data_IF_095134124057
#
_entry.id   IF_095134124057
#
_cell.length_a   1.000
_cell.length_b   1.000
_cell.length_c   1.000
_cell.angle_alpha   90.00
_cell.angle_beta   90.00
_cell.angle_gamma   90.00
#
_symmetry.space_group_name_H-M   'P 1'
#
loop_
_entity.id
_entity.type
_entity.pdbx_description
1 polymer ?
#
# COMPACT_ATOMS: atom_id res chain seq x y z
N UNK A 1 11.04 -21.60 3.42
CA UNK A 1 11.59 -21.63 1.92
C UNK A 1 12.70 -21.09 1.47
N UNK A 2 13.88 -21.18 0.80
CA UNK A 2 15.14 -21.00 0.53
C UNK A 2 15.37 -20.77 -0.72
N UNK A 3 15.87 -19.74 -1.70
CA UNK A 3 16.24 -19.18 -2.26
C UNK A 3 17.59 -19.40 -2.93
N UNK A 4 17.49 -20.87 -3.27
CA UNK A 4 18.83 -21.54 -4.15
C UNK A 4 18.89 -20.69 -5.17
N UNK A 5 20.24 -21.28 -5.57
CA UNK A 5 20.90 -21.04 -6.97
C UNK A 5 20.04 -21.24 -8.43
N UNK A 6 19.83 -22.87 -7.78
CA UNK A 6 19.30 -23.15 -8.68
C UNK A 6 17.29 -22.66 -9.33
N UNK A 7 17.17 -22.30 -7.81
CA UNK A 7 15.77 -21.23 -8.02
C UNK A 7 15.72 -20.18 -8.65
N UNK A 8 16.62 -19.55 -8.16
CA UNK A 8 17.14 -18.55 -8.71
C UNK A 8 16.88 -18.35 -10.12
N UNK A 9 18.12 -19.57 -10.61
CA UNK A 9 18.06 -19.40 -11.93
C UNK A 9 16.75 -19.49 -12.74
N UNK A 10 15.73 -20.62 -12.25
CA UNK A 10 14.62 -21.14 -12.71
C UNK A 10 13.77 -19.59 -12.98
N UNK A 11 13.65 -18.87 -11.82
CA UNK A 11 12.91 -17.92 -11.95
C UNK A 11 13.27 -16.91 -13.01
N UNK A 12 14.94 -16.70 -13.09
CA UNK A 12 15.08 -15.73 -14.45
C UNK A 12 14.92 -16.23 -15.70
N UNK A 13 14.53 -17.70 -16.08
CA UNK A 13 14.64 -18.30 -17.00
C UNK A 13 13.10 -18.09 -17.69
N UNK A 14 12.27 -18.36 -16.32
CA UNK A 14 10.39 -18.14 -16.31
C UNK A 14 10.29 -16.75 -16.49
N UNK A 15 10.75 -15.80 -16.05
CA UNK A 15 10.60 -14.85 -16.18
C UNK A 15 10.85 -14.15 -17.42
N UNK A 16 12.15 -14.18 -17.88
CA UNK A 16 12.25 -13.89 -19.33
C UNK A 16 11.69 -14.63 -20.02
N UNK A 17 11.08 -15.87 -20.09
CA UNK A 17 9.88 -16.38 -20.88
C UNK A 17 8.78 -16.09 -20.98
N UNK A 18 8.63 -14.68 -20.04
CA UNK A 18 6.98 -14.17 -19.99
C UNK A 18 6.22 -14.77 -19.53
N UNK A 19 6.48 -15.74 -18.18
CA UNK A 19 5.30 -16.28 -17.38
C UNK A 19 4.80 -15.37 -16.36
N UNK A 20 3.97 -15.16 -15.67
CA UNK A 20 3.32 -14.57 -14.65
C UNK A 20 3.34 -14.94 -13.40
N UNK A 21 3.78 -13.92 -12.68
CA UNK A 21 4.43 -14.47 -11.14
C UNK A 21 3.47 -15.23 -10.70
N UNK A 22 2.21 -15.99 -10.28
CA UNK A 22 1.35 -17.09 -10.10
C UNK A 22 1.90 -18.31 -11.01
N UNK A 23 2.51 -18.05 -12.54
CA UNK A 23 2.81 -19.28 -13.26
C UNK A 23 4.33 -19.94 -12.81
N UNK A 24 4.87 -19.46 -12.13
CA UNK A 24 6.26 -19.07 -12.09
C UNK A 24 5.97 -19.36 -10.46
N UNK A 25 5.18 -19.38 -9.54
CA UNK A 25 4.91 -19.55 -8.29
C UNK A 25 4.46 -21.28 -8.34
N UNK A 26 3.84 -21.30 -9.29
CA UNK A 26 3.31 -22.67 -9.33
C UNK A 26 4.26 -23.88 -10.03
N UNK A 27 5.29 -23.18 -10.93
CA UNK A 27 6.34 -23.86 -11.35
C UNK A 27 7.78 -24.18 -10.04
N UNK A 28 7.66 -23.27 -9.54
CA UNK A 28 8.71 -23.81 -8.62
C UNK A 28 7.95 -24.11 -7.24
N UNK A 29 6.66 -24.46 -6.90
CA UNK A 29 6.50 -24.96 -5.85
C UNK A 29 6.87 -24.50 -4.55
N UNK A 30 5.86 -24.30 -3.72
CA UNK A 30 5.80 -23.87 -2.57
C UNK A 30 6.66 -22.42 -2.05
N UNK A 31 6.19 -21.75 -3.14
CA UNK A 31 6.99 -20.09 -3.03
C UNK A 31 5.67 -19.56 -3.65
N UNK A 32 4.87 -18.40 -3.11
CA UNK A 32 3.74 -17.44 -2.84
C UNK A 32 4.47 -16.66 -4.20
N UNK A 33 3.25 -16.19 -5.35
CA UNK A 33 3.01 -15.04 -5.89
C UNK A 33 3.75 -13.72 -5.55
N UNK A 34 3.91 -13.83 -4.23
CA UNK A 34 4.61 -12.28 -3.74
C UNK A 34 5.93 -13.01 -3.30
N UNK A 35 6.29 -13.55 -3.13
CA UNK A 35 7.44 -14.22 -2.74
C UNK A 35 8.58 -13.51 -4.61
N UNK A 36 7.64 -14.88 -5.34
CA UNK A 36 8.49 -14.26 -6.54
C UNK A 36 8.20 -12.86 -7.16
N UNK A 37 7.69 -12.40 -6.83
CA UNK A 37 7.48 -11.06 -7.57
C UNK A 37 8.88 -9.64 -6.32
N UNK A 38 8.92 -10.31 -5.30
CA UNK A 38 9.93 -9.63 -4.79
C UNK A 38 11.26 -10.45 -4.49
N UNK A 39 11.14 -11.56 -4.93
CA UNK A 39 12.43 -11.63 -5.10
C UNK A 39 12.86 -11.25 -7.03
N UNK A 40 12.08 -11.21 -8.12
CA UNK A 40 12.63 -11.07 -9.05
C UNK A 40 12.48 -9.46 -8.66
N UNK A 41 11.96 -8.45 -8.10
CA UNK A 41 12.36 -7.27 -7.73
C UNK A 41 14.23 -6.71 -7.23
N UNK A 42 14.33 -7.41 -6.05
CA UNK A 42 15.65 -7.58 -5.62
C UNK A 42 16.78 -7.49 -6.45
N UNK A 43 16.29 -8.95 -7.63
CA UNK A 43 17.52 -9.03 -8.62
C UNK A 43 17.34 -8.79 -9.57
N UNK A 44 16.74 -7.31 -9.53
CA UNK A 44 16.77 -6.23 -10.67
C UNK A 44 16.47 -6.45 -12.10
N UNK A 45 15.23 -7.83 -12.03
CA UNK A 45 14.55 -7.92 -13.20
C UNK A 45 13.85 -7.13 -13.81
N UNK A 46 13.24 -7.01 -15.60
CA UNK A 46 12.82 -6.16 -15.79
C UNK A 46 11.39 -6.13 -15.07
N UNK A 47 10.84 -4.63 -14.85
CA UNK A 47 9.02 -4.77 -14.52
C UNK A 47 8.18 -5.02 -15.27
N UNK A 48 7.34 -5.55 -15.23
CA UNK A 48 6.51 -5.83 -16.00
C UNK A 48 5.11 -4.64 -15.74
N UNK A 49 5.00 -4.69 -17.25
CA UNK A 49 3.91 -3.47 -17.30
C UNK A 49 2.62 -3.74 -16.36
N UNK A 50 2.19 -2.99 -15.96
CA UNK A 50 0.70 -2.93 -14.94
C UNK A 50 -0.45 -2.85 -15.96
N UNK A 51 -1.12 -4.07 -15.78
CA UNK A 51 -2.57 -4.10 -16.75
C UNK A 51 -3.50 -3.08 -16.43
N UNK A 52 -3.39 -2.61 -14.95
CA UNK A 52 -4.05 -1.49 -14.49
C UNK A 52 -3.87 -0.16 -14.62
N UNK A 53 -4.28 0.26 -16.00
CA UNK A 53 -4.03 1.65 -16.62
C UNK A 53 -4.73 2.80 -15.22
N UNK A 54 -3.76 2.97 -14.78
CA UNK A 54 -3.87 4.56 -13.49
C UNK A 54 -3.79 5.34 -14.42
N UNK A 55 -5.94 5.44 -14.09
CA UNK A 55 -5.77 6.94 -14.74
C UNK A 55 -5.42 8.08 -13.71
N UNK A 56 -4.68 8.65 -14.78
CA UNK A 56 -3.54 9.55 -14.06
C UNK A 56 -4.65 11.03 -13.81
N UNK A 57 -5.26 11.06 -11.96
CA UNK A 57 -6.53 12.31 -11.72
C UNK A 57 -5.26 13.32 -12.07
N UNK A 58 -5.46 14.34 -12.71
CA UNK A 58 -4.81 15.75 -12.51
C UNK A 58 -5.58 16.04 -11.38
N UNK A 59 -4.26 16.42 -10.56
CA UNK A 59 -4.45 16.98 -8.87
C UNK A 59 -5.26 18.43 -8.58
N UNK A 60 -6.45 18.69 -9.68
CA UNK A 60 -6.84 20.26 -9.88
C UNK A 60 -7.98 20.13 -9.66
N UNK A 61 -9.27 19.02 -9.04
CA UNK A 61 -10.20 19.24 -8.51
C UNK A 61 -9.59 18.18 -6.58
N UNK A 62 -9.40 19.70 -6.23
CA UNK A 62 -9.75 19.11 -4.75
C UNK A 62 -11.40 18.98 -4.73
N UNK A 63 -12.01 17.77 -4.50
CA UNK A 63 -12.83 17.48 -3.70
C UNK A 63 -12.18 17.78 -2.28
N UNK A 64 -13.44 18.63 -1.52
CA UNK A 64 -13.22 18.36 -0.38
C UNK A 64 -13.31 16.85 0.60
N UNK A 65 -11.95 16.53 0.87
CA UNK A 65 -11.50 15.73 1.55
C UNK A 65 -12.41 15.56 3.14
N UNK A 66 -13.03 14.12 3.32
CA UNK A 66 -13.66 14.66 4.58
C UNK A 66 -13.10 14.11 5.68
N UNK A 67 -13.20 14.44 6.86
CA UNK A 67 -12.70 14.24 8.34
C UNK A 67 -12.21 13.11 8.24
N UNK A 68 -11.42 12.08 7.99
CA UNK A 68 -10.76 10.45 8.54
C UNK A 68 -10.74 10.44 10.11
N UNK A 69 -10.89 11.70 10.85
CA UNK A 69 -11.37 10.85 12.60
C UNK A 69 -12.01 9.43 12.45
N UNK A 70 -11.25 8.75 13.55
CA UNK A 70 -12.74 7.00 13.78
C UNK A 70 -13.29 8.01 15.52
N UNK A 71 -14.47 7.46 14.98
CA UNK A 71 -15.63 7.59 16.15
C UNK A 71 -15.97 6.16 16.69
N UNK A 72 -15.69 5.94 18.03
CA UNK A 72 -16.17 4.49 18.44
C UNK A 72 -14.53 3.61 18.11
N UNK A 73 -14.42 2.07 18.27
CA UNK A 73 -14.09 1.35 18.10
C UNK A 73 -13.95 0.22 16.74
N UNK A 74 -12.91 -0.48 16.37
CA UNK A 74 -13.17 -0.45 14.92
C UNK A 74 -14.31 -2.31 15.04
N UNK A 75 -14.28 -2.76 15.68
CA UNK A 75 -15.41 -3.83 15.98
C UNK A 75 -16.30 -3.25 16.56
N UNK A 76 -16.77 -2.35 16.35
CA UNK A 76 -18.50 -1.37 17.24
C UNK A 76 -19.28 -1.33 15.77
N UNK A 77 -20.32 -1.66 16.04
CA UNK A 77 -21.49 -1.59 15.04
C UNK A 77 -21.44 0.34 14.70
N UNK A 78 -21.15 0.77 15.85
CA UNK A 78 -20.94 2.29 15.68
C UNK A 78 -19.84 3.13 14.89
N UNK A 79 -19.35 2.43 14.65
CA UNK A 79 -17.47 2.77 14.40
C UNK A 79 -17.92 3.55 12.80
N UNK A 80 -17.84 4.72 12.73
CA UNK A 80 -17.78 5.36 11.67
C UNK A 80 -16.86 6.39 11.79
N UNK A 81 -16.37 7.62 10.69
CA UNK A 81 -15.80 8.39 10.31
C UNK A 81 -16.24 9.62 10.45
N UNK A 82 -16.05 10.83 11.16
CA UNK A 82 -16.60 11.64 11.46
C UNK A 82 -17.18 12.70 10.07
N UNK A 83 -16.83 12.20 8.95
CA UNK A 83 -17.68 13.21 7.30
C UNK A 83 -17.65 14.58 7.30
N UNK A 84 -17.02 15.29 8.18
CA UNK A 84 -17.09 16.84 8.35
C UNK A 84 -15.88 16.95 7.00
N UNK A 85 -16.32 18.59 6.76
CA UNK A 85 -15.33 18.72 5.94
C UNK A 85 -13.66 19.10 6.44
N UNK A 86 -12.75 18.33 5.76
CA UNK A 86 -11.28 18.30 5.89
C UNK A 86 -10.41 19.73 5.68
N UNK A 87 -9.72 20.39 6.86
CA UNK A 87 -8.94 20.88 6.43
C UNK A 87 -7.80 20.88 5.41
N UNK A 88 -7.66 22.47 4.64
CA UNK A 88 -7.00 22.27 2.83
C UNK A 88 -5.50 20.98 3.09
N UNK A 89 -5.14 20.09 2.52
CA UNK A 89 -3.92 19.67 2.83
C UNK A 89 -3.58 18.42 4.42
N UNK A 90 -5.04 18.69 5.22
CA UNK A 90 -5.03 18.03 6.29
C UNK A 90 -5.70 16.72 6.51
N UNK A 91 -6.05 15.45 6.66
CA UNK A 91 -6.61 14.27 6.96
C UNK A 91 -8.15 14.73 7.71
N UNK A 92 -8.08 16.06 8.36
CA UNK A 92 -8.87 15.81 9.98
C UNK A 92 -9.88 17.31 9.58
N UNK A 93 -10.25 17.23 10.16
CA UNK A 93 -11.66 18.88 10.55
C UNK A 93 -10.85 19.54 11.46
N UNK A 94 -11.13 20.53 11.59
CA UNK A 94 -10.78 21.78 12.66
C UNK A 94 -10.40 21.42 14.19
N UNK A 95 -11.56 20.59 14.28
CA UNK A 95 -11.58 19.60 16.02
C UNK A 95 -10.99 19.03 15.98
N UNK A 96 -11.08 17.95 14.89
CA UNK A 96 -9.81 16.66 14.52
C UNK A 96 -8.53 17.10 14.69
N UNK A 97 -7.83 17.99 14.34
CA UNK A 97 -6.62 18.19 13.58
C UNK A 97 -6.30 19.23 14.82
N UNK A 98 -6.96 19.75 16.05
CA UNK A 98 -6.68 20.10 17.32
C UNK A 98 -6.18 18.76 18.37
N UNK A 99 -6.97 17.55 18.22
CA UNK A 99 -6.53 17.09 18.43
C UNK A 99 -5.58 16.02 18.38
N UNK A 100 -5.75 15.89 17.54
CA UNK A 100 -4.46 14.79 16.34
C UNK A 100 -3.32 15.69 16.81
N UNK A 101 -2.93 17.17 16.50
CA UNK A 101 -1.93 18.39 16.26
C UNK A 101 -1.24 18.73 17.83
N UNK A 102 -1.56 18.02 18.71
CA UNK A 102 -1.41 18.52 20.19
C UNK A 102 0.42 18.68 20.03
N UNK A 103 0.56 19.75 21.04
CA UNK A 103 2.20 20.36 19.80
C UNK A 103 2.68 20.00 21.61
N UNK A 104 3.94 19.16 21.68
CA UNK A 104 4.75 18.73 22.45
C UNK A 104 5.11 19.64 23.95
N UNK A 105 3.92 19.71 24.94
CA UNK A 105 4.60 19.86 26.33
C UNK A 105 4.94 21.48 26.65
N UNK A 106 4.38 22.26 27.12
CA UNK A 106 4.79 23.18 28.43
C UNK A 106 4.58 22.36 29.24
N UNK A 107 5.45 22.39 30.03
CA UNK A 107 6.02 21.22 31.13
C UNK A 107 5.30 21.17 32.16
N UNK A 108 5.36 20.06 33.04
CA UNK A 108 4.63 20.11 34.32
C UNK A 108 5.63 21.01 35.40
N UNK A 109 4.69 22.33 36.02
CA UNK A 109 5.31 23.28 36.67
C UNK A 109 4.45 23.07 38.25
#
# INVERSE_FOLDING_TARGET
MEWTEARVDQLKQLWSDGLTASQIAEKLGGVSRNAVIGKAHRLGLSSRPSPIKRKTIQLNAVSERMCQWPIGDPGDAEFHFCGAPALHGRPYCAEHCAAAYRRKSESAA
#
